data_IF_617166284136
#
_entry.id   IF_617166284136
#
_cell.length_a   1.000
_cell.length_b   1.000
_cell.length_c   1.000
_cell.angle_alpha   90.00
_cell.angle_beta   90.00
_cell.angle_gamma   90.00
#
_symmetry.space_group_name_H-M   'P 1'
#
loop_
_entity.id
_entity.type
_entity.pdbx_description
1 polymer ?
#
# COMPACT_ATOMS: atom_id res chain seq x y z
N UNK A 1 1.61 19.54 15.86
CA UNK A 1 2.07 18.73 14.71
C UNK A 1 3.28 19.13 13.80
N UNK A 2 4.52 18.46 13.85
CA UNK A 2 5.33 19.02 12.99
C UNK A 2 4.57 19.14 11.44
N UNK A 3 4.60 19.52 10.50
CA UNK A 3 3.95 20.35 9.43
C UNK A 3 5.26 19.88 8.14
N UNK A 4 4.81 18.43 7.89
CA UNK A 4 5.86 17.40 7.39
C UNK A 4 5.32 17.94 5.79
N UNK A 5 6.56 18.90 5.40
CA UNK A 5 5.91 19.17 3.64
C UNK A 5 5.62 17.75 2.80
N UNK A 6 4.28 17.70 2.33
CA UNK A 6 3.80 16.98 1.71
C UNK A 6 4.12 16.93 0.21
N UNK A 7 5.39 15.59 -0.11
CA UNK A 7 6.14 15.35 -1.45
C UNK A 7 5.17 15.29 -2.18
N UNK A 8 3.77 15.56 -2.46
CA UNK A 8 2.90 15.10 -3.66
C UNK A 8 2.31 15.94 -4.30
N UNK A 9 2.82 17.76 -3.47
CA UNK A 9 2.86 19.07 -4.21
C UNK A 9 3.50 19.37 -5.34
N UNK A 10 4.13 18.59 -5.34
CA UNK A 10 5.07 18.30 -6.96
C UNK A 10 5.26 17.73 -7.76
N UNK A 11 4.60 17.63 -8.41
CA UNK A 11 5.16 16.29 -9.59
C UNK A 11 5.67 16.67 -10.63
N UNK A 12 6.71 15.95 -11.04
CA UNK A 12 8.04 16.17 -12.27
C UNK A 12 6.90 14.96 -13.63
N UNK A 13 6.83 15.57 -14.81
CA UNK A 13 6.66 14.91 -15.98
C UNK A 13 8.60 14.84 -16.08
N UNK A 14 9.18 13.51 -16.19
CA UNK A 14 10.23 12.80 -17.25
C UNK A 14 10.60 11.84 -17.80
N UNK A 15 11.36 11.93 -18.62
CA UNK A 15 11.92 10.58 -19.34
C UNK A 15 12.36 9.55 -18.20
N UNK A 16 12.17 8.04 -18.31
CA UNK A 16 12.72 7.13 -17.48
C UNK A 16 12.87 5.83 -18.31
N UNK A 17 13.84 5.80 -19.21
CA UNK A 17 14.15 4.49 -20.17
C UNK A 17 13.41 5.10 -21.40
N UNK A 18 13.02 6.25 -22.27
CA UNK A 18 12.46 6.56 -23.11
C UNK A 18 10.92 6.50 -23.05
N UNK A 19 10.46 6.44 -21.87
CA UNK A 19 9.18 6.31 -21.39
C UNK A 19 8.96 7.69 -20.62
N UNK A 20 7.38 8.48 -21.03
CA UNK A 20 7.19 9.61 -20.38
C UNK A 20 6.69 8.34 -18.71
N UNK A 21 7.09 9.33 -17.38
CA UNK A 21 6.87 8.78 -16.33
C UNK A 21 6.03 10.22 -15.33
N UNK A 22 5.12 9.92 -14.65
CA UNK A 22 4.74 10.94 -13.80
C UNK A 22 4.87 10.53 -12.60
N UNK A 23 6.09 11.08 -11.95
CA UNK A 23 6.51 11.06 -10.49
C UNK A 23 6.48 12.13 -9.55
N UNK A 24 6.39 12.07 -7.98
CA UNK A 24 6.86 12.64 -7.02
C UNK A 24 8.43 13.45 -7.26
N UNK A 25 8.82 14.57 -7.32
CA UNK A 25 9.72 15.65 -7.57
C UNK A 25 10.64 15.17 -6.94
N UNK A 26 10.35 14.63 -5.72
CA UNK A 26 11.72 14.52 -4.48
C UNK A 26 11.89 12.88 -4.88
N UNK A 27 11.10 12.09 -4.89
CA UNK A 27 11.16 10.39 -5.49
C UNK A 27 12.46 10.50 -7.18
N UNK A 28 12.19 11.00 -7.89
CA UNK A 28 12.65 11.03 -9.35
C UNK A 28 14.24 10.61 -9.07
N UNK A 29 15.37 10.94 -8.40
CA UNK A 29 16.39 9.85 -8.37
C UNK A 29 16.46 8.78 -7.81
N UNK A 30 15.44 8.79 -7.08
CA UNK A 30 16.21 7.28 -6.22
C UNK A 30 14.91 6.40 -7.55
N UNK A 31 14.09 6.55 -8.07
CA UNK A 31 13.60 6.27 -9.23
C UNK A 31 14.42 5.79 -10.74
N UNK A 32 14.87 6.65 -10.96
CA UNK A 32 16.12 6.84 -11.92
C UNK A 32 17.23 5.53 -11.43
N UNK A 33 17.60 5.79 -10.08
CA UNK A 33 18.32 5.07 -9.81
C UNK A 33 18.25 3.38 -9.90
N UNK A 34 16.79 3.13 -9.10
CA UNK A 34 16.26 1.59 -8.97
C UNK A 34 16.16 1.29 -10.41
N UNK A 35 16.00 1.70 -11.14
CA UNK A 35 15.44 1.94 -12.88
C UNK A 35 16.74 1.49 -13.46
N UNK A 36 17.57 1.82 -13.47
CA UNK A 36 18.96 2.02 -13.87
C UNK A 36 19.46 0.97 -13.19
N UNK A 37 19.09 -0.19 -12.23
CA UNK A 37 20.09 -1.34 -11.66
C UNK A 37 20.24 -1.94 -12.77
N UNK A 38 21.54 -3.45 -12.55
CA UNK A 38 21.31 -4.35 -13.23
C UNK A 38 20.38 -5.26 -13.03
N UNK A 39 19.51 -5.22 -12.14
CA UNK A 39 18.51 -6.28 -12.06
C UNK A 39 17.37 -5.49 -12.91
N UNK A 40 16.74 -4.39 -12.38
CA UNK A 40 15.60 -3.87 -13.07
C UNK A 40 16.00 -4.07 -14.67
N UNK A 41 16.89 -3.64 -15.76
CA UNK A 41 17.51 -3.48 -16.91
C UNK A 41 17.33 -4.99 -17.51
N UNK A 42 16.96 -6.00 -17.05
CA UNK A 42 17.17 -7.48 -17.38
C UNK A 42 16.02 -7.91 -16.41
N UNK A 43 15.10 -7.57 -16.21
CA UNK A 43 13.60 -8.09 -15.77
C UNK A 43 13.19 -8.43 -17.49
N UNK A 44 13.04 -9.87 -17.39
CA UNK A 44 12.75 -11.02 -18.66
C UNK A 44 11.42 -10.53 -18.57
N UNK A 45 10.00 -10.67 -17.48
CA UNK A 45 8.88 -10.36 -17.48
C UNK A 45 8.49 -8.93 -17.05
N UNK A 46 7.64 -7.91 -18.16
CA UNK A 46 7.28 -6.98 -17.75
C UNK A 46 6.21 -6.49 -16.29
N UNK A 47 5.43 -7.58 -16.26
CA UNK A 47 4.64 -7.61 -14.93
C UNK A 47 5.55 -7.03 -13.74
N UNK A 48 6.75 -7.82 -13.54
CA UNK A 48 7.79 -6.56 -12.19
C UNK A 48 8.07 -5.28 -12.62
N UNK A 49 7.83 -4.33 -14.04
CA UNK A 49 8.06 -3.13 -14.35
C UNK A 49 7.11 -2.46 -13.45
N UNK A 50 7.73 -1.34 -13.37
CA UNK A 50 7.08 0.07 -12.95
C UNK A 50 6.02 0.53 -13.87
N UNK A 51 5.04 0.61 -13.85
CA UNK A 51 4.11 1.35 -14.71
C UNK A 51 4.20 3.13 -14.11
N UNK A 52 4.75 3.75 -14.64
CA UNK A 52 5.24 5.48 -14.15
C UNK A 52 4.82 5.98 -15.13
N UNK A 53 4.12 6.24 -16.40
CA UNK A 53 2.91 7.03 -16.86
C UNK A 53 1.85 7.38 -16.73
N UNK A 54 1.27 7.18 -15.25
CA UNK A 54 -0.10 7.31 -14.59
C UNK A 54 0.16 8.29 -13.14
N UNK A 55 -0.69 8.80 -12.39
CA UNK A 55 -0.53 9.70 -11.44
C UNK A 55 -0.67 8.46 -10.87
N UNK A 56 0.44 8.89 -9.72
CA UNK A 56 0.58 7.96 -8.48
C UNK A 56 -0.34 7.59 -7.87
N UNK A 57 -0.43 6.68 -6.94
CA UNK A 57 -1.93 6.06 -5.66
C UNK A 57 -1.37 5.72 -4.85
N UNK A 58 -0.53 6.31 -3.25
CA UNK A 58 -0.24 6.21 -2.43
C UNK A 58 -1.20 5.65 -1.38
N UNK A 59 -2.32 6.49 -1.61
CA UNK A 59 -3.82 6.56 -0.54
C UNK A 59 -4.94 6.63 -1.02
N UNK A 60 -5.91 6.36 -1.08
CA UNK A 60 -7.49 6.32 -1.51
C UNK A 60 -8.08 6.73 0.28
N UNK A 61 -8.96 7.90 0.17
CA UNK A 61 -10.13 8.40 1.03
C UNK A 61 -9.22 9.56 1.88
N UNK A 62 -9.78 9.79 2.69
CA UNK A 62 -8.78 10.65 3.64
C UNK A 62 -7.76 9.57 4.73
N UNK A 63 -6.80 9.88 4.50
CA UNK A 63 -5.90 9.41 5.55
C UNK A 63 -5.55 9.72 6.64
N UNK A 64 -5.73 11.57 6.37
CA UNK A 64 -5.98 12.04 8.22
C UNK A 64 -6.93 11.68 9.09
N UNK A 65 -8.24 11.61 8.53
CA UNK A 65 -9.51 11.57 9.56
C UNK A 65 -10.26 10.26 9.24
N UNK A 66 -10.10 9.56 8.23
CA UNK A 66 -10.57 8.22 8.77
C UNK A 66 -10.73 7.36 9.82
N UNK A 67 -11.52 6.40 10.09
CA UNK A 67 -11.88 5.88 11.56
C UNK A 67 -11.02 4.66 10.95
N UNK A 68 -10.73 4.10 9.86
CA UNK A 68 -10.50 2.50 9.54
C UNK A 68 -9.02 3.28 8.43
N UNK A 69 -7.77 2.41 8.67
CA UNK A 69 -7.00 2.45 7.61
C UNK A 69 -6.05 0.79 7.05
N UNK A 70 -6.54 1.02 5.78
CA UNK A 70 -6.03 -0.75 5.55
C UNK A 70 -5.18 -0.07 4.58
N UNK A 71 -3.67 -1.16 5.41
CA UNK A 71 -2.72 -1.11 4.56
C UNK A 71 -2.15 -1.96 3.68
N UNK A 72 -1.75 -1.75 2.70
CA UNK A 72 -1.57 -2.74 1.10
C UNK A 72 -0.33 -2.53 0.58
N UNK A 73 0.01 -3.55 -0.14
CA UNK A 73 1.79 -3.29 -0.95
C UNK A 73 1.83 -2.04 -1.40
N UNK A 74 1.69 -2.12 -3.41
CA UNK A 74 1.62 -0.76 -3.79
C UNK A 74 0.59 -1.66 -5.30
N UNK A 75 0.19 0.05 -5.61
CA UNK A 75 -1.57 -0.45 -6.61
C UNK A 75 -1.29 -1.16 -7.88
N UNK A 76 -2.35 -1.69 -8.13
CA UNK A 76 -1.96 -3.11 -8.97
C UNK A 76 -2.42 -2.24 -10.39
N UNK A 77 -2.00 -2.91 -11.49
CA UNK A 77 -1.88 -2.27 -12.78
C UNK A 77 -2.62 -3.55 -13.51
N UNK A 78 -3.56 -3.31 -14.68
CA UNK A 78 -3.92 -4.23 -15.39
C UNK A 78 -3.98 -3.32 -16.98
N UNK A 79 -4.22 -4.29 -18.38
CA UNK A 79 -3.78 -3.32 -19.11
C UNK A 79 -5.00 -2.16 -19.39
N UNK A 80 -6.75 -3.14 -19.15
CA UNK A 80 -7.75 -2.49 -18.83
C UNK A 80 -7.38 -1.21 -18.00
N UNK A 81 -7.03 -1.05 -16.91
CA UNK A 81 -6.82 0.08 -16.01
C UNK A 81 -6.19 1.04 -16.99
N UNK A 82 -5.06 1.52 -17.96
CA UNK A 82 -4.85 2.44 -18.72
C UNK A 82 -6.11 2.81 -19.83
N UNK A 83 -6.76 2.00 -20.33
CA UNK A 83 -8.16 2.52 -21.06
C UNK A 83 -8.88 3.41 -20.18
N UNK A 84 -9.51 2.49 -18.83
CA UNK A 84 -10.10 3.31 -17.99
C UNK A 84 -9.81 4.80 -17.62
N UNK A 85 -8.63 4.82 -17.14
CA UNK A 85 -7.94 6.04 -16.57
C UNK A 85 -7.71 7.05 -17.69
N UNK A 86 -7.22 6.76 -19.16
CA UNK A 86 -7.20 7.83 -19.75
C UNK A 86 -8.49 8.48 -20.16
N UNK A 87 -10.28 7.67 -20.10
CA UNK A 87 -10.72 8.38 -20.54
C UNK A 87 -11.60 9.00 -19.36
N UNK A 88 -11.34 8.70 -17.76
CA UNK A 88 -11.58 9.34 -16.81
C UNK A 88 -10.93 10.38 -16.02
N UNK A 89 -10.70 12.18 -16.72
CA UNK A 89 -9.95 12.72 -15.89
C UNK A 89 -10.34 13.31 -14.67
N UNK A 90 -12.36 12.72 -14.45
CA UNK A 90 -12.55 13.17 -13.18
C UNK A 90 -11.63 12.31 -12.22
N UNK A 91 -11.49 11.00 -12.17
CA UNK A 91 -10.50 9.82 -11.43
C UNK A 91 -8.94 10.34 -11.42
N UNK A 92 -8.59 10.82 -12.44
CA UNK A 92 -7.71 11.81 -12.09
C UNK A 92 -6.97 12.58 -11.54
N UNK A 93 -8.37 13.91 -11.07
CA UNK A 93 -8.31 14.52 -10.64
C UNK A 93 -8.30 14.32 -9.48
N UNK A 94 -9.44 13.39 -8.90
CA UNK A 94 -9.23 12.56 -7.52
C UNK A 94 -8.44 12.23 -7.17
N UNK A 95 -7.25 11.35 -7.90
CA UNK A 95 -6.18 10.69 -7.56
C UNK A 95 -4.91 11.84 -6.99
N UNK A 96 -5.61 12.86 -7.47
CA UNK A 96 -4.14 13.70 -7.22
C UNK A 96 -4.82 14.76 -6.13
N UNK A 97 -5.64 14.77 -5.96
CA UNK A 97 -6.65 15.68 -4.80
C UNK A 97 -6.09 14.94 -3.72
N UNK A 98 -6.67 13.45 -3.55
CA UNK A 98 -5.97 12.57 -2.61
C UNK A 98 -4.78 12.95 -2.05
N UNK A 99 -4.05 12.76 -3.39
CA UNK A 99 -2.30 12.79 -2.84
C UNK A 99 -1.74 13.65 -2.36
N UNK A 100 -2.30 14.70 -2.92
CA UNK A 100 -1.90 16.20 -2.04
C UNK A 100 -2.70 16.81 -1.00
N UNK A 101 -3.86 16.03 -0.35
CA UNK A 101 -4.71 16.05 0.66
C UNK A 101 -5.30 17.52 0.62
N UNK A 102 -5.62 17.54 -0.35
CA UNK A 102 -6.34 19.26 -0.64
C UNK A 102 -7.58 18.53 -1.56
N UNK A 103 -8.91 19.66 -0.93
CA UNK A 103 -10.16 19.47 -1.79
C UNK A 103 -11.43 18.70 -0.88
N UNK A 104 -12.32 18.01 -1.63
CA UNK A 104 -12.64 16.57 -1.01
C UNK A 104 -11.96 15.55 -1.47
N UNK A 105 -11.43 14.93 0.00
CA UNK A 105 -10.82 13.82 -0.59
C UNK A 105 -12.26 12.60 -0.35
N UNK A 106 -11.64 11.35 -1.05
CA UNK A 106 -12.61 11.17 -1.92
C UNK A 106 -12.27 9.46 -1.91
N UNK A 107 -13.39 8.77 -1.39
CA UNK A 107 -12.79 7.00 -1.28
C UNK A 107 -13.01 6.28 -3.24
N UNK A 108 -12.36 6.69 -3.72
CA UNK A 108 -12.04 6.10 -5.25
C UNK A 108 -12.04 4.43 -5.50
N UNK A 109 -11.57 4.02 -4.84
CA UNK A 109 -10.88 2.81 -5.01
C UNK A 109 -11.96 1.39 -5.53
N UNK A 110 -13.23 2.28 -6.13
CA UNK A 110 -14.42 1.64 -6.87
C UNK A 110 -14.51 1.75 -8.12
N UNK A 111 -14.25 3.28 -8.40
CA UNK A 111 -14.66 4.30 -9.57
C UNK A 111 -14.67 3.80 -10.75
N UNK A 112 -13.28 2.99 -11.20
CA UNK A 112 -12.96 2.29 -11.96
C UNK A 112 -13.38 1.20 -12.20
N UNK A 113 -13.90 0.57 -11.48
CA UNK A 113 -15.02 -0.74 -11.74
C UNK A 113 -16.02 -0.72 -11.97
N UNK A 114 -16.42 -1.96 -13.32
CA UNK A 114 -17.42 -1.41 -14.57
C UNK A 114 -18.56 -2.12 -14.21
N UNK A 115 -18.57 -3.65 -14.67
CA UNK A 115 -19.82 -4.60 -14.06
C UNK A 115 -19.67 -5.66 -13.32
N UNK A 116 -18.34 -6.10 -12.69
CA UNK A 116 -17.84 -7.06 -11.87
C UNK A 116 -17.29 -5.83 -10.84
N UNK A 117 -16.90 -6.77 -9.34
CA UNK A 117 -16.62 -6.39 -8.43
C UNK A 117 -15.03 -6.06 -8.67
N UNK A 118 -14.29 -5.29 -8.84
CA UNK A 118 -12.76 -5.08 -8.89
C UNK A 118 -12.21 -5.98 -7.36
N UNK A 119 -10.57 -5.25 -7.49
CA UNK A 119 -9.93 -5.90 -6.10
C UNK A 119 -10.39 -5.68 -4.79
N UNK A 120 -10.47 -4.32 -4.57
CA UNK A 120 -11.24 -3.68 -2.69
C UNK A 120 -12.43 -3.93 -2.95
N UNK A 121 -13.46 -3.99 -3.85
CA UNK A 121 -14.88 -4.16 -3.96
C UNK A 121 -14.97 -5.40 -3.69
N UNK A 122 -14.10 -6.35 -4.01
CA UNK A 122 -14.10 -7.66 -3.45
C UNK A 122 -13.89 -7.93 -2.32
N UNK A 123 -12.81 -7.21 -1.66
CA UNK A 123 -12.92 -7.16 -0.45
C UNK A 123 -13.65 -6.23 0.93
N UNK A 124 -14.33 -5.26 0.35
CA UNK A 124 -14.73 -4.36 1.03
C UNK A 124 -16.16 -4.84 1.28
N UNK A 125 -16.82 -5.61 0.21
CA UNK A 125 -18.25 -5.82 0.23
C UNK A 125 -18.83 -6.69 1.47
N UNK A 126 -18.11 -7.44 1.54
CA UNK A 126 -18.21 -8.71 3.05
C UNK A 126 -18.22 -8.18 4.83
N UNK A 127 -18.34 -6.28 4.12
CA UNK A 127 -18.34 -5.90 5.02
C UNK A 127 -19.93 -4.84 5.34
N UNK A 128 -20.72 -5.70 4.42
CA UNK A 128 -22.23 -5.14 4.21
C UNK A 128 -23.13 -6.34 4.29
N UNK A 129 -24.17 -6.72 4.58
CA UNK A 129 -24.92 -7.74 4.97
C UNK A 129 -25.91 -6.94 3.41
N UNK A 130 -26.27 -5.99 2.93
CA UNK A 130 -27.04 -5.53 1.74
C UNK A 130 -26.21 -5.17 0.70
N UNK A 131 -25.12 -5.65 0.31
CA UNK A 131 -24.32 -5.80 -1.13
C UNK A 131 -24.36 -6.74 -2.22
N UNK A 132 -25.77 -6.68 -2.58
CA UNK A 132 -25.21 -7.86 -3.65
C UNK A 132 -24.31 -7.73 -5.27
N UNK A 133 -24.16 -6.05 -5.32
CA UNK A 133 -23.83 -6.07 -6.52
C UNK A 133 -23.14 -4.86 -6.05
N UNK A 134 -22.53 -4.32 -7.32
CA UNK A 134 -21.14 -3.34 -7.84
C UNK A 134 -22.40 -1.80 -7.21
N UNK A 135 -23.49 -1.72 -7.55
CA UNK A 135 -23.72 -0.05 -7.25
C UNK A 135 -24.55 -0.27 -6.19
N UNK A 136 -24.73 -1.57 -5.07
CA UNK A 136 -25.00 -1.78 -3.76
C UNK A 136 -23.96 -1.09 -2.90
N UNK A 137 -22.20 -1.47 -3.34
CA UNK A 137 -21.52 -0.93 -2.99
C UNK A 137 -21.10 0.62 -3.19
N UNK A 138 -21.42 0.83 -3.96
CA UNK A 138 -21.49 2.30 -4.79
C UNK A 138 -21.60 3.22 -4.05
N UNK A 139 -23.27 2.90 -3.74
CA UNK A 139 -24.47 3.64 -2.64
C UNK A 139 -23.18 3.56 -1.07
N UNK A 140 -22.71 3.27 -1.11
CA UNK A 140 -21.61 2.99 0.39
C UNK A 140 -20.51 4.27 0.21
N UNK A 141 -20.22 4.31 -0.83
CA UNK A 141 -19.35 5.45 -1.00
C UNK A 141 -19.05 6.67 0.04
N UNK A 142 -20.14 7.38 0.11
CA UNK A 142 -20.36 8.54 1.23
C UNK A 142 -19.72 7.87 2.61
N UNK A 143 -19.76 6.52 2.96
CA UNK A 143 -19.69 6.24 4.21
C UNK A 143 -18.13 5.34 4.39
N UNK A 144 -18.05 5.41 3.04
CA UNK A 144 -16.19 5.08 2.76
C UNK A 144 -15.42 6.11 2.77
N UNK A 145 -15.73 6.83 2.36
CA UNK A 145 -14.87 9.04 2.11
C UNK A 145 -14.98 8.94 3.45
N UNK A 146 -15.99 8.83 4.55
CA UNK A 146 -15.65 9.33 5.76
C UNK A 146 -14.71 8.28 7.01
N UNK A 147 -15.00 7.39 6.46
CA UNK A 147 -14.95 6.27 7.36
C UNK A 147 -13.38 5.55 7.31
N UNK A 148 -13.17 4.99 5.91
CA UNK A 148 -12.30 4.49 5.41
C UNK A 148 -11.05 5.59 4.45
N UNK A 149 -9.73 4.86 5.22
CA UNK A 149 -8.85 5.15 3.97
C UNK A 149 -7.99 4.05 3.18
N UNK A 150 -7.53 3.97 2.40
CA UNK A 150 -6.27 2.85 1.71
C UNK A 150 -5.02 3.38 1.57
N UNK A 151 -4.24 2.40 2.11
CA UNK A 151 -2.93 3.15 1.82
C UNK A 151 -2.06 2.26 1.17
N UNK A 152 -0.49 2.13 0.59
CA UNK A 152 0.06 1.51 -0.23
C UNK A 152 1.34 2.04 0.46
N UNK A 153 2.08 0.94 0.77
CA UNK A 153 3.46 0.45 1.60
C UNK A 153 4.34 1.35 -0.22
N UNK A 154 4.11 1.32 -1.15
CA UNK A 154 5.19 1.55 -2.47
C UNK A 154 3.66 2.08 -3.28
N UNK A 155 4.16 3.81 -3.89
CA UNK A 155 2.98 4.40 -4.11
C UNK A 155 2.66 4.02 -5.92
N UNK A 156 4.32 3.75 -6.85
CA UNK A 156 3.77 3.11 -8.07
C UNK A 156 3.28 2.13 -8.15
N UNK A 157 2.55 2.25 -9.63
CA UNK A 157 1.99 0.38 -10.31
C UNK A 157 2.48 -0.14 -10.58
N UNK A 158 2.60 -0.99 -11.11
CA UNK A 158 2.93 -2.59 -11.80
C UNK A 158 1.50 -3.50 -11.50
N UNK A 159 2.14 -4.44 -12.39
CA UNK A 159 1.26 -5.86 -12.34
C UNK A 159 1.60 -6.67 -10.91
N UNK A 160 2.55 -6.91 -10.92
CA UNK A 160 3.39 -7.74 -9.65
C UNK A 160 4.91 -6.80 -9.20
N UNK A 161 4.27 -6.51 -7.96
CA UNK A 161 5.54 -6.01 -6.93
C UNK A 161 7.02 -6.74 -7.00
N UNK A 162 8.13 -6.08 -7.21
CA UNK A 162 9.11 -6.47 -7.78
C UNK A 162 9.54 -6.45 -6.16
N UNK A 163 9.93 -7.76 -5.80
CA UNK A 163 10.79 -8.06 -4.16
C UNK A 163 11.49 -7.29 -4.26
N UNK A 164 13.18 -6.65 -5.11
CA UNK A 164 14.16 -6.59 -5.74
C UNK A 164 14.20 -4.70 -5.01
N UNK A 165 12.69 -4.85 -5.38
CA UNK A 165 12.55 -2.73 -4.91
C UNK A 165 13.00 -2.49 -3.15
N UNK A 166 12.56 -3.86 -2.48
CA UNK A 166 12.77 -3.96 -1.38
C UNK A 166 14.24 -4.05 -0.51
N UNK A 167 14.93 -4.52 -1.56
CA UNK A 167 16.66 -4.67 -1.65
C UNK A 167 17.43 -3.54 -1.66
N UNK A 168 16.85 -2.82 -3.20
CA UNK A 168 16.77 -1.13 -3.04
C UNK A 168 16.89 -0.21 -2.17
N UNK A 169 15.47 -0.58 -1.31
CA UNK A 169 15.12 0.53 -0.30
C UNK A 169 15.88 0.12 1.25
N UNK A 170 15.96 -1.12 1.17
CA UNK A 170 16.85 -1.48 2.34
C UNK A 170 18.31 -0.53 2.61
N UNK A 171 18.87 -0.32 1.30
CA UNK A 171 20.07 -0.15 1.23
C UNK A 171 19.97 1.69 0.91
N UNK A 172 19.07 2.15 0.36
CA UNK A 172 19.39 3.64 0.03
C UNK A 172 18.35 4.95 0.99
N UNK A 173 17.34 3.96 1.61
CA UNK A 173 16.41 4.03 2.75
C UNK A 173 15.07 4.41 1.88
N UNK A 174 13.82 5.03 2.23
CA UNK A 174 12.55 4.99 2.02
C UNK A 174 12.79 6.13 1.46
N UNK A 175 11.52 6.40 -0.14
CA UNK A 175 11.42 7.28 -0.36
C UNK A 175 10.38 8.65 0.30
N UNK A 176 11.20 9.78 0.01
CA UNK A 176 10.62 11.06 0.45
C UNK A 176 8.96 10.74 0.25
N UNK A 177 8.12 10.17 0.02
CA UNK A 177 7.04 9.86 -0.35
C UNK A 177 6.49 8.68 0.49
N UNK A 178 7.07 7.88 0.54
CA UNK A 178 6.82 6.85 1.97
C UNK A 178 7.18 7.56 3.07
N UNK A 179 8.88 8.06 3.45
CA UNK A 179 8.19 8.34 4.62
C UNK A 179 7.39 9.67 4.94
N UNK A 180 6.43 10.20 4.19
CA UNK A 180 5.59 11.15 4.28
C UNK A 180 4.01 10.28 4.85
N UNK A 181 3.90 9.32 3.87
CA UNK A 181 2.67 8.21 4.48
C UNK A 181 3.25 7.68 6.05
N UNK A 182 4.34 6.99 5.93
CA UNK A 182 4.68 6.49 7.33
C UNK A 182 4.35 7.67 8.49
N UNK A 183 5.09 8.63 8.22
CA UNK A 183 4.82 9.57 9.16
C UNK A 183 3.24 10.55 9.50
N UNK A 184 2.30 9.87 8.72
CA UNK A 184 1.33 10.50 8.50
C UNK A 184 0.55 9.67 9.63
N UNK A 185 0.07 7.93 9.47
CA UNK A 185 0.06 6.95 9.70
C UNK A 185 1.17 7.12 11.09
N UNK A 186 2.13 6.90 11.65
CA UNK A 186 2.27 6.95 12.91
C UNK A 186 1.96 7.99 13.79
N UNK A 187 1.59 9.14 13.52
CA UNK A 187 1.31 10.06 13.98
C UNK A 187 -0.35 10.08 14.48
N UNK A 188 -0.95 9.53 13.49
CA UNK A 188 -2.33 8.80 14.01
C UNK A 188 -2.14 7.99 15.55
N UNK A 189 -1.65 7.00 15.59
CA UNK A 189 -0.92 5.90 15.77
C UNK A 189 -0.50 6.06 17.55
N UNK A 190 0.22 7.69 17.10
CA UNK A 190 0.37 7.67 18.34
C UNK A 190 -0.29 9.05 19.04
N UNK A 191 -1.14 9.21 18.42
CA UNK A 191 -2.56 10.15 19.53
C UNK A 191 -3.30 9.44 20.27
N UNK A 192 -3.14 9.11 21.51
CA UNK A 192 -4.12 8.64 22.63
C UNK A 192 -5.63 9.43 22.22
N UNK A 193 -6.16 9.96 21.51
CA UNK A 193 -7.35 10.95 21.20
C UNK A 193 -7.52 10.06 19.66
N UNK A 194 -6.75 9.71 18.97
CA UNK A 194 -7.17 9.20 17.81
C UNK A 194 -7.25 8.07 17.60
N UNK A 195 -8.75 6.82 18.02
CA UNK A 195 -8.67 5.69 18.07
C UNK A 195 -8.89 4.76 16.54
N UNK A 196 -7.95 5.44 15.83
CA UNK A 196 -7.73 5.09 14.81
C UNK A 196 -7.68 2.96 14.48
N UNK A 197 -8.44 2.62 13.68
CA UNK A 197 -7.63 1.08 13.36
C UNK A 197 -7.02 1.09 12.31
N UNK A 198 -6.36 0.11 12.37
CA UNK A 198 -4.81 -0.35 11.50
C UNK A 198 -5.36 -1.62 10.79
N UNK A 199 -5.61 -1.75 9.30
CA UNK A 199 -5.72 -3.23 9.19
C UNK A 199 -4.92 -3.81 8.11
N UNK A 200 -3.73 -4.05 8.57
CA UNK A 200 -2.29 -4.57 7.63
C UNK A 200 -2.96 -5.64 6.80
N UNK A 201 -3.38 -5.82 5.11
CA UNK A 201 -3.70 -6.72 4.70
C UNK A 201 -2.49 -7.89 4.02
N UNK A 202 -1.27 -7.34 3.97
CA UNK A 202 -0.17 -7.39 3.17
C UNK A 202 1.35 -7.28 3.21
N UNK A 203 2.37 -7.45 3.33
CA UNK A 203 3.51 -6.78 3.46
C UNK A 203 3.81 -6.98 4.52
N UNK A 204 3.27 -7.82 6.15
CA UNK A 204 3.33 -7.33 7.32
C UNK A 204 4.41 -6.49 7.91
N UNK A 205 5.35 -7.55 7.47
CA UNK A 205 6.89 -6.91 8.23
C UNK A 205 7.22 -5.76 7.67
N UNK A 206 7.09 -5.44 6.79
CA UNK A 206 7.78 -3.89 5.89
C UNK A 206 7.18 -2.79 6.35
N UNK A 207 5.95 -2.86 6.96
CA UNK A 207 4.84 -2.38 7.48
C UNK A 207 5.22 -1.60 8.99
N UNK A 208 5.54 -3.31 9.89
CA UNK A 208 6.25 -2.69 10.82
C UNK A 208 7.98 -2.72 11.20
N UNK A 209 8.33 -2.67 9.94
CA UNK A 209 9.68 -1.79 9.79
C UNK A 209 9.99 0.01 9.36
N UNK A 210 8.98 -0.21 8.61
CA UNK A 210 8.46 1.22 8.65
C UNK A 210 8.14 1.94 9.90
N UNK A 211 7.12 1.26 10.39
CA UNK A 211 6.30 1.97 11.87
C UNK A 211 6.41 0.89 12.59
N UNK A 212 7.44 1.05 13.52
CA UNK A 212 7.30 0.01 14.36
C UNK A 212 6.44 0.32 15.60
N UNK A 213 5.69 0.93 16.01
CA UNK A 213 4.45 1.44 16.51
C UNK A 213 3.70 0.33 16.22
N UNK A 214 3.26 0.28 15.55
CA UNK A 214 2.47 -0.85 14.79
C UNK A 214 1.98 -2.26 15.74
N UNK A 215 3.32 -2.97 16.02
CA UNK A 215 3.55 -3.78 16.40
C UNK A 215 2.68 -4.05 18.06
N UNK A 216 3.03 -2.85 18.71
CA UNK A 216 2.22 -2.53 20.05
C UNK A 216 0.69 -2.21 19.57
N UNK A 217 0.48 -1.46 18.74
CA UNK A 217 -0.76 0.04 18.87
C UNK A 217 -2.16 -1.14 19.10
N UNK A 218 -2.59 -1.35 19.81
CA UNK A 218 -3.92 -1.77 20.88
C UNK A 218 -4.82 -1.88 19.51
N UNK A 219 -4.93 -1.05 18.57
CA UNK A 219 -6.19 -1.21 17.15
C UNK A 219 -5.11 -2.01 16.11
N UNK A 220 -4.23 -2.16 15.97
CA UNK A 220 -3.53 -3.34 14.82
C UNK A 220 -4.39 -4.31 14.39
N UNK A 221 -4.62 -4.88 13.27
CA UNK A 221 -4.95 -5.72 13.14
C UNK A 221 -4.55 -6.38 11.76
N UNK A 222 -4.18 -7.86 11.28
CA UNK A 222 -3.93 -8.01 10.13
C UNK A 222 -4.62 -9.19 9.56
N UNK A 223 -4.76 -9.61 8.47
CA UNK A 223 -5.46 -10.33 7.80
C UNK A 223 -4.81 -11.22 8.03
N UNK A 224 -5.66 -13.06 8.38
CA UNK A 224 -5.08 -14.60 8.52
C UNK A 224 -4.15 -14.66 7.11
N UNK A 225 -4.48 -14.71 6.07
CA UNK A 225 -4.15 -14.92 4.49
C UNK A 225 -3.48 -13.69 4.10
N UNK A 226 -2.09 -13.41 3.82
CA UNK A 226 -1.75 -12.36 3.31
C UNK A 226 -1.35 -12.58 1.81
N UNK A 227 -1.56 -13.89 0.94
CA UNK A 227 -1.79 -13.88 -0.86
C UNK A 227 -3.33 -13.91 -0.55
N UNK A 228 -3.94 -14.07 0.11
CA UNK A 228 -5.58 -13.99 -0.52
C UNK A 228 -6.35 -13.35 1.02
N UNK A 229 -5.85 -11.54 1.32
CA UNK A 229 -6.67 -10.96 2.19
C UNK A 229 -7.91 -11.05 2.21
N UNK A 230 -8.48 -11.61 3.47
CA UNK A 230 -9.94 -10.89 3.28
C UNK A 230 -10.59 -9.62 4.82
N UNK A 231 -10.88 -9.11 4.53
CA UNK A 231 -11.55 -7.86 5.67
C UNK A 231 -12.59 -8.67 6.57
N UNK A 232 -13.02 -9.65 6.48
CA UNK A 232 -14.19 -9.95 7.19
C UNK A 232 -13.84 -10.14 8.76
N UNK A 233 -14.79 -9.55 9.72
CA UNK A 233 -14.19 -9.65 11.08
C UNK A 233 -13.64 -10.58 11.68
N UNK A 234 -14.13 -11.50 11.32
CA UNK A 234 -13.49 -12.98 11.51
C UNK A 234 -12.01 -13.44 11.48
N UNK A 235 -11.74 -12.81 10.55
CA UNK A 235 -9.98 -13.09 9.27
C UNK A 235 -9.21 -12.15 10.06
N UNK A 236 -9.60 -11.13 10.92
CA UNK A 236 -8.51 -9.79 11.12
C UNK A 236 -8.07 -10.26 13.06
N UNK A 237 -6.96 -10.39 12.96
CA UNK A 237 -5.97 -11.44 14.09
C UNK A 237 -5.31 -10.09 14.60
N UNK A 238 -5.33 -10.03 15.91
CA UNK A 238 -4.33 -9.18 16.68
C UNK A 238 -2.56 -9.75 16.02
N UNK A 239 -1.96 -8.56 16.49
CA UNK A 239 -0.77 -8.29 16.24
C UNK A 239 0.20 -9.26 17.30
N UNK A 240 0.49 -10.59 17.52
CA UNK A 240 1.73 -11.26 18.10
C UNK A 240 2.60 -11.93 17.54
N UNK A 241 3.77 -11.56 16.58
CA UNK A 241 4.68 -12.57 15.64
C UNK A 241 6.06 -12.16 16.66
N UNK A 242 6.39 -13.36 17.20
CA UNK A 242 7.72 -13.08 17.55
C UNK A 242 8.78 -14.11 17.02
N UNK A 243 10.01 -13.51 16.75
CA UNK A 243 10.93 -14.76 15.53
C UNK A 243 10.95 -15.77 16.24
N UNK A 244 10.97 -17.25 15.76
CA UNK A 244 11.21 -18.33 16.59
C UNK A 244 12.85 -18.65 16.35
N UNK A 245 13.46 -17.63 15.56
CA UNK A 245 14.48 -18.23 15.01
C UNK A 245 15.37 -18.69 15.93
N UNK A 246 15.90 -18.25 17.34
CA UNK A 246 17.04 -18.05 18.10
C UNK A 246 16.38 -20.35 18.21
N UNK A 247 15.23 -19.96 19.07
CA UNK A 247 14.58 -21.64 19.40
C UNK A 247 14.99 -22.31 18.80
N UNK A 248 14.60 -22.36 16.60
CA UNK A 248 14.29 -23.25 16.12
C UNK A 248 15.69 -23.43 15.95
N UNK A 249 16.67 -22.59 15.80
CA UNK A 249 18.10 -22.87 15.50
C UNK A 249 19.17 -23.47 16.21
N UNK A 250 19.01 -23.56 17.77
CA UNK A 250 18.90 -24.20 18.67
C UNK A 250 18.59 -26.18 18.46
N UNK A 251 17.71 -26.09 18.36
CA UNK A 251 16.62 -27.14 17.91
C UNK A 251 17.55 -28.04 16.92
N UNK A 252 17.65 -26.82 16.07
CA UNK A 252 18.39 -27.71 14.62
C UNK A 252 19.93 -27.85 15.14
N UNK A 253 20.72 -27.10 15.79
CA UNK A 253 21.99 -27.70 16.15
C UNK A 253 22.16 -28.89 17.27
N UNK A 254 21.45 -28.98 17.93
CA UNK A 254 20.95 -30.38 19.11
C UNK A 254 20.95 -31.58 18.10
N UNK A 255 19.49 -31.55 17.44
CA UNK A 255 20.16 -32.59 16.46
C UNK A 255 20.92 -32.69 15.78
N UNK A 256 21.78 -31.73 15.14
CA UNK A 256 22.83 -32.25 14.22
C UNK A 256 24.14 -32.70 15.47
N UNK A 257 24.44 -32.17 16.56
CA UNK A 257 25.32 -33.19 17.26
C UNK A 257 25.12 -34.29 18.05
N UNK A 258 23.46 -34.95 17.61
CA UNK A 258 22.99 -36.31 18.06
C UNK A 258 22.96 -37.01 17.11
N UNK A 259 23.40 -36.34 15.68
CA UNK A 259 24.06 -37.24 14.61
C UNK A 259 25.24 -37.45 14.56
N UNK A 260 26.24 -36.72 14.84
CA UNK A 260 27.92 -36.72 14.87
C UNK A 260 28.05 -37.96 15.39
N UNK A 261 27.25 -38.09 16.92
CA UNK A 261 27.58 -38.82 17.73
C UNK A 261 26.88 -40.59 17.18
N UNK A 262 27.02 -41.10 16.55
CA UNK A 262 26.32 -42.29 15.95
C UNK A 262 27.71 -43.17 14.95
#
# INVERSE_FOLDING_TARGET
MTTTKNPWNQLSNVDINGEQAILATEDVELIKKYTSTKHYKNLKDDIYRLQLGFCPQQFVGDIQNADIIVLSKNPGYTPEFKTLYDHDKNYQKTLLNNLQLKGNLYFHAFDLDTNEFGYWAKKFKVWFDDVDNLQDLKEKLPWFSKHVALAEYFPYYSTKYDDKLNDFISKEGYFPTQKFLFNLIRERVLDDNDPVIIIITRSYNKWYDAIPQLKEYKNCYETSNPSNPSLKPENLLKVKRYSAKKEVEKVLEDSLKKLEHK
#
